data_IF_251261755676
#
_entry.id   IF_251261755676
#
_cell.length_a   1.000
_cell.length_b   1.000
_cell.length_c   1.000
_cell.angle_alpha   90.00
_cell.angle_beta   90.00
_cell.angle_gamma   90.00
#
_symmetry.space_group_name_H-M   'P 1'
#
loop_
_entity.id
_entity.type
_entity.pdbx_description
1 polymer ?
#
# COMPACT_ATOMS: atom_id res chain seq x y z
N UNK A 1 -18.96 -12.18 10.22
CA UNK A 1 -19.45 -12.47 11.62
C UNK A 1 -18.25 -12.83 12.38
N UNK A 2 -17.50 -11.61 13.03
CA UNK A 2 -15.92 -12.05 13.34
C UNK A 2 -16.09 -13.25 14.18
N UNK A 3 -14.63 -14.01 14.48
CA UNK A 3 -14.21 -14.77 15.13
C UNK A 3 -13.99 -14.61 16.78
N UNK A 4 -14.17 -12.96 16.66
CA UNK A 4 -14.09 -12.60 18.22
C UNK A 4 -15.05 -12.75 18.69
N UNK A 5 -16.34 -13.13 18.31
CA UNK A 5 -17.69 -13.17 18.77
C UNK A 5 -18.06 -14.71 19.51
N UNK A 6 -17.14 -15.71 19.35
CA UNK A 6 -16.72 -16.92 19.30
C UNK A 6 -16.11 -17.01 21.34
N UNK A 7 -15.53 -16.48 21.36
CA UNK A 7 -14.24 -16.86 22.60
C UNK A 7 -14.74 -16.67 23.77
N UNK A 8 -14.49 -18.05 23.79
CA UNK A 8 -14.63 -17.80 25.82
C UNK A 8 -14.16 -16.99 26.85
N UNK A 9 -14.63 -16.45 27.97
CA UNK A 9 -14.12 -15.45 28.96
C UNK A 9 -12.40 -16.24 29.06
N UNK A 10 -12.42 -17.64 29.42
CA UNK A 10 -11.06 -18.47 29.27
C UNK A 10 -9.87 -18.61 28.39
N UNK A 11 -10.71 -18.27 27.13
CA UNK A 11 -9.68 -18.20 26.04
C UNK A 11 -8.95 -16.66 25.93
N UNK A 12 -9.85 -15.94 26.25
CA UNK A 12 -9.48 -14.59 25.91
C UNK A 12 -8.48 -14.27 26.87
N UNK A 13 -8.64 -14.52 28.26
CA UNK A 13 -7.91 -14.30 29.28
C UNK A 13 -6.39 -15.23 29.26
N UNK A 14 -6.46 -16.32 28.45
CA UNK A 14 -5.43 -17.15 28.27
C UNK A 14 -4.64 -16.20 27.09
N UNK A 15 -4.95 -15.84 26.31
CA UNK A 15 -4.50 -15.08 24.85
C UNK A 15 -3.55 -13.20 25.60
N UNK A 16 -4.92 -12.83 27.02
CA UNK A 16 -4.44 -11.97 26.92
C UNK A 16 -2.96 -12.01 28.29
N UNK A 17 -2.85 -13.32 28.81
CA UNK A 17 -1.60 -13.55 29.51
C UNK A 17 -0.15 -13.68 28.80
N UNK A 18 -0.72 -14.64 27.34
CA UNK A 18 0.13 -14.73 26.56
C UNK A 18 0.67 -13.48 26.05
N UNK A 19 -0.03 -12.62 25.72
CA UNK A 19 0.63 -11.16 25.34
C UNK A 19 0.97 -10.48 26.13
N UNK A 20 0.63 -10.52 27.81
CA UNK A 20 1.80 -9.56 29.05
C UNK A 20 2.58 -10.72 28.92
N UNK A 21 3.08 -11.69 28.59
CA UNK A 21 4.00 -12.48 28.97
C UNK A 21 5.11 -12.36 27.49
N UNK A 22 4.42 -11.97 26.59
CA UNK A 22 5.14 -11.65 25.34
C UNK A 22 6.41 -10.54 25.24
N UNK A 23 7.77 -11.07 25.00
CA UNK A 23 9.05 -10.24 25.09
C UNK A 23 9.07 -9.48 23.73
N UNK A 24 8.86 -8.26 23.65
CA UNK A 24 9.10 -7.37 22.74
C UNK A 24 10.33 -6.45 22.12
N UNK A 25 11.07 -6.90 21.35
CA UNK A 25 12.53 -6.45 20.95
C UNK A 25 12.17 -4.57 20.39
N UNK A 26 12.17 -3.46 21.59
CA UNK A 26 12.20 -2.40 20.60
C UNK A 26 13.42 -2.00 19.86
N UNK A 27 13.08 -1.79 18.55
CA UNK A 27 14.36 -1.32 17.92
C UNK A 27 14.37 0.24 17.65
N UNK A 28 14.95 0.84 17.97
CA UNK A 28 14.67 2.47 17.96
C UNK A 28 16.12 3.18 17.30
N UNK A 29 15.68 3.81 15.77
CA UNK A 29 17.01 4.11 14.96
C UNK A 29 16.15 5.67 14.53
N UNK A 30 17.03 6.59 14.85
CA UNK A 30 16.76 8.07 14.51
C UNK A 30 17.21 8.02 12.79
N UNK A 31 17.58 7.62 12.45
CA UNK A 31 17.41 8.15 11.04
C UNK A 31 16.39 7.38 10.07
N UNK A 32 15.39 7.79 9.41
CA UNK A 32 14.17 7.41 8.64
C UNK A 32 14.30 6.75 7.81
N UNK A 33 15.98 6.76 7.16
CA UNK A 33 16.42 5.98 6.03
C UNK A 33 16.79 4.95 6.62
N UNK A 34 17.11 4.72 7.57
CA UNK A 34 17.95 3.50 8.31
C UNK A 34 16.63 2.98 8.45
N UNK A 35 16.10 3.47 9.52
CA UNK A 35 14.46 2.64 9.77
C UNK A 35 13.99 2.00 9.00
N UNK A 36 13.61 2.52 7.69
CA UNK A 36 13.38 1.88 6.86
C UNK A 36 13.92 1.35 5.96
N UNK A 37 14.66 0.88 5.45
CA UNK A 37 15.58 -0.01 5.35
C UNK A 37 15.94 -1.16 6.14
N UNK A 38 15.82 -0.90 7.54
CA UNK A 38 16.18 -2.08 8.53
C UNK A 38 14.51 -2.88 8.64
N UNK A 39 13.71 -1.53 8.70
CA UNK A 39 12.08 -2.30 8.58
C UNK A 39 11.68 -3.25 7.40
N UNK A 40 12.41 -3.15 6.16
CA UNK A 40 12.45 -3.98 5.12
C UNK A 40 12.90 -4.92 4.87
N UNK A 41 14.00 -5.17 5.37
CA UNK A 41 14.90 -6.06 5.80
C UNK A 41 14.68 -7.27 6.79
N UNK A 42 13.72 -6.74 7.78
CA UNK A 42 13.25 -7.78 8.72
C UNK A 42 12.30 -8.46 8.03
N UNK A 43 11.35 -7.37 7.34
CA UNK A 43 10.32 -8.49 7.19
C UNK A 43 10.21 -8.95 6.04
N UNK A 44 11.43 -8.65 4.88
CA UNK A 44 11.86 -9.89 3.94
C UNK A 44 12.55 -11.17 4.37
N UNK A 45 12.48 -11.07 5.77
CA UNK A 45 12.82 -12.67 6.18
C UNK A 45 11.60 -13.79 6.21
N UNK A 46 10.74 -13.33 7.31
CA UNK A 46 9.53 -13.94 7.40
C UNK A 46 8.26 -13.50 7.57
N UNK A 47 7.91 -12.80 6.94
CA UNK A 47 6.33 -12.40 6.52
C UNK A 47 6.60 -11.05 4.96
N UNK A 48 6.57 -11.39 3.70
CA UNK A 48 6.43 -10.34 3.34
C UNK A 48 5.34 -9.45 3.67
N UNK A 49 6.25 -8.09 3.26
CA UNK A 49 5.13 -6.85 2.98
C UNK A 49 4.60 -6.97 2.26
N UNK A 50 3.27 -6.13 2.37
CA UNK A 50 1.95 -6.43 1.70
C UNK A 50 2.90 -5.72 0.97
N UNK A 51 2.42 -5.54 -0.93
CA UNK A 51 2.50 -4.44 -1.58
C UNK A 51 2.70 -3.08 -1.61
N UNK A 52 1.61 -2.48 -0.97
CA UNK A 52 1.00 -1.18 -0.61
C UNK A 52 1.85 -1.30 0.39
N UNK A 53 2.49 -1.60 1.45
CA UNK A 53 3.27 -1.41 2.26
C UNK A 53 4.88 -0.90 1.88
N UNK A 54 5.55 -2.02 0.98
CA UNK A 54 6.63 -1.70 0.14
C UNK A 54 5.89 -0.04 -0.84
N UNK A 55 5.20 -0.42 -1.19
CA UNK A 55 5.28 0.97 -2.41
C UNK A 55 5.38 2.38 -1.24
N UNK A 56 4.43 2.38 -0.27
CA UNK A 56 4.33 3.31 0.84
C UNK A 56 6.08 3.36 1.27
N UNK A 57 6.58 2.72 1.83
CA UNK A 57 7.87 2.56 2.57
C UNK A 57 8.69 3.27 1.20
N UNK A 58 9.14 2.64 0.38
CA UNK A 58 9.24 3.50 -0.81
C UNK A 58 9.29 4.89 -1.15
N UNK A 59 7.83 5.40 -1.00
CA UNK A 59 8.10 6.86 -1.40
C UNK A 59 8.20 7.65 -0.16
N UNK A 60 8.18 7.65 0.85
CA UNK A 60 8.87 7.65 1.96
C UNK A 60 9.86 7.31 2.35
N UNK A 61 10.43 6.57 1.88
CA UNK A 61 11.89 6.83 1.79
C UNK A 61 12.89 7.89 0.30
N UNK A 62 12.12 8.18 -0.55
CA UNK A 62 12.02 9.14 -1.85
C UNK A 62 12.25 10.97 -0.80
N UNK A 63 10.76 10.61 -0.28
CA UNK A 63 10.75 11.88 0.62
C UNK A 63 11.84 12.52 1.60
N UNK A 64 11.93 11.27 1.90
CA UNK A 64 13.16 11.78 3.21
C UNK A 64 14.38 12.05 2.89
N UNK A 65 14.43 11.69 1.91
CA UNK A 65 16.10 11.30 1.29
C UNK A 65 16.61 12.29 0.49
N UNK A 66 15.02 12.85 -0.30
CA UNK A 66 15.83 13.82 -1.57
C UNK A 66 14.61 15.01 -1.74
N UNK A 67 13.57 14.96 -0.37
CA UNK A 67 12.74 15.91 0.09
C UNK A 67 13.08 16.82 0.82
N UNK A 68 12.64 18.31 1.48
CA UNK A 68 12.63 18.71 2.70
C UNK A 68 11.99 18.29 3.59
N UNK A 69 11.83 17.14 4.41
CA UNK A 69 11.50 16.08 5.57
C UNK A 69 10.41 17.19 6.21
N UNK A 70 10.54 18.14 6.26
CA UNK A 70 9.94 19.53 7.40
C UNK A 70 8.68 19.80 6.86
N UNK A 71 8.49 19.35 5.69
CA UNK A 71 7.24 19.85 4.61
C UNK A 71 6.22 19.25 4.50
N UNK A 72 5.77 18.36 5.88
CA UNK A 72 4.91 17.04 5.68
C UNK A 72 4.54 16.13 4.22
N UNK A 73 5.04 16.22 3.62
CA UNK A 73 5.09 14.80 2.45
C UNK A 73 4.90 13.34 3.16
N UNK A 74 5.51 13.12 3.94
CA UNK A 74 5.30 11.98 4.64
C UNK A 74 3.81 11.96 5.32
N UNK A 75 3.58 12.81 6.36
CA UNK A 75 2.22 12.73 6.85
C UNK A 75 1.26 13.08 5.26
N UNK A 76 0.92 13.18 4.40
CA UNK A 76 0.64 13.63 3.21
C UNK A 76 0.61 11.63 2.45
N UNK A 77 1.63 11.12 2.76
CA UNK A 77 1.81 9.74 2.14
C UNK A 77 1.12 8.92 3.24
N UNK A 78 1.18 9.10 4.52
CA UNK A 78 0.18 8.43 5.13
C UNK A 78 -0.92 8.43 5.52
N UNK A 79 -1.74 9.65 5.45
CA UNK A 79 -2.87 9.49 5.08
C UNK A 79 -3.49 9.07 3.55
N UNK A 80 -2.97 9.40 2.85
CA UNK A 80 -3.46 8.69 1.33
C UNK A 80 -3.45 7.35 1.32
N UNK A 81 -2.28 6.59 1.72
CA UNK A 81 -2.04 5.33 2.16
C UNK A 81 -3.65 5.22 3.40
N UNK A 82 -3.27 5.16 4.16
CA UNK A 82 -4.33 5.40 5.05
C UNK A 82 -6.03 4.89 4.63
N UNK A 83 -6.55 5.96 3.72
CA UNK A 83 -7.37 5.79 2.61
C UNK A 83 -7.21 4.79 1.86
N UNK A 84 -6.00 4.64 1.08
CA UNK A 84 -6.01 3.48 0.02
C UNK A 84 -6.28 1.95 0.65
N UNK A 85 -5.59 1.43 1.91
CA UNK A 85 -6.04 0.44 3.16
C UNK A 85 -7.41 0.52 2.85
N UNK A 86 -8.14 1.33 3.59
CA UNK A 86 -9.52 1.76 3.87
C UNK A 86 -10.69 1.04 2.39
N UNK A 87 -9.95 1.29 1.78
CA UNK A 87 -10.92 1.23 0.23
C UNK A 87 -10.51 -0.13 -0.16
N UNK A 88 -9.79 -0.49 0.25
CA UNK A 88 -8.89 -1.86 -0.12
C UNK A 88 -9.73 -2.83 0.52
N UNK A 89 -9.73 -2.50 1.29
CA UNK A 89 -10.36 -3.78 2.80
C UNK A 89 -12.73 -3.49 2.55
N UNK A 90 -12.90 -2.40 1.47
CA UNK A 90 -13.94 -2.40 1.05
C UNK A 90 -14.26 -3.40 -0.41
N UNK A 91 -13.13 -3.03 -0.94
CA UNK A 91 -13.10 -3.63 -1.89
C UNK A 91 -12.73 -5.20 -1.87
N UNK A 92 -12.04 -5.99 -1.26
CA UNK A 92 -12.17 -7.24 -0.65
C UNK A 92 -13.81 -8.06 -0.58
N UNK A 93 -14.49 -6.85 0.00
CA UNK A 93 -15.37 -7.42 0.66
C UNK A 93 -16.95 -7.47 -0.05
N UNK A 94 -16.89 -6.87 -1.19
CA UNK A 94 -17.68 -7.07 -2.80
C UNK A 94 -17.58 -8.46 -3.37
N UNK A 95 -19.16 -8.65 -3.38
CA UNK A 95 -19.47 -10.03 -3.69
C UNK A 95 -18.43 -10.86 -5.04
N UNK A 96 -18.83 -9.46 -5.84
CA UNK A 96 -17.58 -10.31 -7.08
C UNK A 96 -16.31 -10.29 -7.12
N UNK A 97 -15.57 -9.64 -6.00
CA UNK A 97 -14.21 -10.03 -5.66
C UNK A 97 -14.45 -11.01 -4.81
N UNK A 98 -14.90 -11.28 -3.57
CA UNK A 98 -14.87 -12.05 -2.99
C UNK A 98 -15.30 -13.65 -3.30
N UNK A 99 -15.88 -13.56 -4.71
CA UNK A 99 -16.09 -14.68 -5.51
C UNK A 99 -14.73 -15.28 -6.43
N UNK A 100 -13.79 -14.13 -6.74
CA UNK A 100 -12.52 -14.46 -7.72
C UNK A 100 -11.42 -14.97 -6.43
N UNK A 101 -11.10 -16.30 -7.05
CA UNK A 101 -9.65 -16.67 -5.72
C UNK A 101 -8.80 -15.72 -6.58
N UNK A 102 -7.56 -15.29 -5.26
CA UNK A 102 -6.24 -14.40 -5.93
C UNK A 102 -6.34 -12.84 -6.02
N UNK A 103 -7.44 -12.79 -6.32
CA UNK A 103 -7.23 -11.27 -6.16
C UNK A 103 -6.55 -10.74 -5.49
N UNK A 104 -5.58 -9.73 -5.32
CA UNK A 104 -4.95 -8.83 -4.22
C UNK A 104 -4.64 -6.99 -4.59
N UNK A 105 -4.20 -6.59 -3.70
CA UNK A 105 -3.89 -5.15 -4.20
C UNK A 105 -3.29 -5.07 -5.55
N UNK A 106 -2.01 -5.86 -5.83
CA UNK A 106 -0.92 -6.23 -7.02
C UNK A 106 -1.56 -5.98 -8.19
N UNK A 107 -2.92 -6.26 -7.70
CA UNK A 107 -3.49 -6.61 -9.47
C UNK A 107 -5.12 -5.42 -9.21
N UNK A 108 -4.94 -4.04 -8.72
CA UNK A 108 -5.43 -3.26 -8.77
C UNK A 108 -3.95 -1.71 -8.75
N UNK A 109 -3.08 -2.32 -8.37
CA UNK A 109 -1.52 -1.62 -8.44
C UNK A 109 -1.11 -1.90 -10.35
N UNK A 110 -1.35 -2.80 -10.77
CA UNK A 110 -0.43 -3.01 -12.12
C UNK A 110 -2.15 -2.38 -12.84
N UNK A 111 -3.10 -2.73 -12.69
CA UNK A 111 -3.95 -1.98 -13.48
C UNK A 111 -4.03 -0.15 -13.84
N UNK A 112 -3.94 -0.15 -12.15
CA UNK A 112 -3.37 1.52 -12.03
C UNK A 112 -2.11 2.01 -12.69
N UNK A 113 -0.98 1.10 -12.67
CA UNK A 113 0.32 1.09 -13.73
C UNK A 113 -0.08 1.18 -15.19
N UNK A 114 -1.03 0.17 -16.02
CA UNK A 114 -1.43 -0.03 -17.20
C UNK A 114 -2.14 1.05 -17.93
N UNK A 115 -2.68 1.36 -16.71
CA UNK A 115 -3.97 2.75 -16.99
C UNK A 115 -3.46 4.02 -17.32
N UNK A 116 -2.61 4.66 -17.00
CA UNK A 116 -2.28 5.86 -16.68
C UNK A 116 -0.28 5.97 -17.89
N UNK A 117 -0.40 7.11 -18.42
CA UNK A 117 0.57 7.51 -18.92
C UNK A 117 0.81 9.08 -17.59
N UNK A 118 1.70 8.78 -17.04
CA UNK A 118 1.80 9.58 -15.29
C UNK A 118 2.75 10.87 -15.74
N UNK A 119 2.40 11.85 -15.63
CA UNK A 119 3.32 12.57 -16.19
C UNK A 119 4.56 12.55 -17.43
N UNK A 120 3.89 11.64 -18.01
CA UNK A 120 4.94 11.47 -19.20
C UNK A 120 5.84 10.25 -18.98
N UNK A 121 5.30 9.88 -17.99
CA UNK A 121 5.70 8.42 -17.72
C UNK A 121 5.03 7.78 -18.39
N UNK A 122 5.19 6.36 -19.34
CA UNK A 122 4.80 5.37 -19.75
C UNK A 122 5.24 4.23 -18.87
N UNK A 123 4.39 4.36 -17.40
CA UNK A 123 4.18 2.61 -16.84
C UNK A 123 4.28 1.51 -17.45
N UNK A 124 4.15 1.80 -19.22
CA UNK A 124 3.97 0.56 -20.02
C UNK A 124 2.68 -0.34 -19.76
N UNK A 125 1.81 0.21 -19.95
CA UNK A 125 1.33 -0.96 -21.26
C UNK A 125 1.21 -2.11 -20.83
N UNK A 126 2.40 -2.50 -19.82
CA UNK A 126 2.15 -4.05 -19.58
C UNK A 126 1.35 -4.43 -18.60
N UNK A 127 -0.22 -5.16 -19.18
CA UNK A 127 -1.45 -5.44 -18.31
C UNK A 127 -0.52 -6.66 -18.15
N UNK A 128 0.72 -7.26 -18.68
CA UNK A 128 1.56 -8.55 -18.41
C UNK A 128 2.53 -7.96 -17.65
N UNK A 129 2.68 -7.31 -17.02
CA UNK A 129 4.26 -7.04 -16.44
C UNK A 129 4.00 -7.48 -15.12
N UNK A 130 4.60 -8.16 -13.95
CA UNK A 130 4.36 -8.36 -12.48
C UNK A 130 4.43 -7.39 -11.75
N UNK A 131 3.65 -7.64 -10.71
CA UNK A 131 4.08 -6.18 -9.49
C UNK A 131 5.19 -5.98 -9.17
N UNK A 132 6.09 -7.42 -9.49
CA UNK A 132 7.77 -6.75 -8.99
C UNK A 132 8.25 -5.87 -10.13
N UNK A 133 7.94 -5.92 -11.53
CA UNK A 133 8.34 -5.55 -12.59
C UNK A 133 7.63 -3.95 -12.66
N UNK A 134 6.84 -3.77 -11.99
CA UNK A 134 6.02 -2.75 -12.09
C UNK A 134 6.72 -1.46 -11.03
N UNK A 135 7.57 -2.10 -9.56
CA UNK A 135 7.79 -1.94 -8.42
C UNK A 135 9.18 -0.83 -8.95
N UNK A 136 10.04 -2.01 -9.47
CA UNK A 136 10.92 -1.67 -10.33
C UNK A 136 11.23 -0.44 -11.17
N UNK A 137 9.92 -0.49 -11.87
CA UNK A 137 10.13 0.55 -13.06
C UNK A 137 9.44 1.87 -12.03
N UNK A 138 8.97 2.14 -11.22
CA UNK A 138 8.69 3.19 -10.11
C UNK A 138 9.83 3.35 -9.56
N UNK A 139 10.45 2.49 -9.22
CA UNK A 139 11.68 2.82 -8.54
C UNK A 139 13.07 3.31 -9.14
N UNK A 140 12.80 3.10 -10.59
CA UNK A 140 13.82 3.59 -11.80
C UNK A 140 13.50 4.73 -11.67
N UNK A 141 11.77 5.37 -12.55
CA UNK A 141 11.54 6.61 -12.26
C UNK A 141 11.85 7.70 -11.44
N UNK A 142 11.54 7.37 -10.37
CA UNK A 142 12.13 8.06 -9.11
C UNK A 142 13.38 8.56 -8.90
N UNK A 143 14.01 7.65 -9.42
CA UNK A 143 15.78 7.98 -9.43
C UNK A 143 15.92 8.83 -10.78
N UNK A 144 15.74 8.86 -11.46
CA UNK A 144 15.62 10.20 -12.82
C UNK A 144 15.15 11.09 -12.48
N UNK A 145 13.87 11.39 -11.87
CA UNK A 145 13.17 12.63 -11.87
C UNK A 145 14.05 13.59 -10.80
N UNK A 146 14.32 14.63 -11.50
CA UNK A 146 14.81 15.93 -11.02
C UNK A 146 14.28 16.07 -9.54
N UNK A 147 15.19 16.39 -8.29
CA UNK A 147 15.18 16.51 -7.36
C UNK A 147 13.89 17.38 -7.00
N UNK A 148 13.78 18.78 -7.30
CA UNK A 148 12.93 19.53 -7.89
C UNK A 148 11.82 19.20 -8.28
N UNK A 149 11.57 18.47 -8.40
CA UNK A 149 10.00 17.99 -9.21
C UNK A 149 9.53 17.00 -8.55
N UNK A 150 10.49 16.43 -7.93
CA UNK A 150 10.16 14.85 -6.88
C UNK A 150 9.23 14.96 -5.93
N UNK A 151 8.96 15.61 -5.04
CA UNK A 151 7.82 16.19 -4.07
C UNK A 151 6.63 16.30 -4.58
N UNK A 152 6.39 17.12 -6.06
CA UNK A 152 5.37 16.87 -6.75
C UNK A 152 4.80 15.96 -7.29
N UNK A 153 5.67 15.08 -7.85
CA UNK A 153 5.68 13.52 -8.31
C UNK A 153 4.59 12.98 -7.58
N UNK A 154 5.52 13.26 -6.00
CA UNK A 154 5.10 11.93 -5.37
C UNK A 154 3.58 11.97 -4.78
N UNK A 155 3.01 13.86 -4.81
CA UNK A 155 2.06 13.66 -4.38
C UNK A 155 1.02 13.64 -5.19
N UNK A 156 1.18 13.68 -6.53
CA UNK A 156 0.57 13.64 -7.66
C UNK A 156 -0.11 12.34 -7.41
N UNK A 157 1.32 11.65 -7.79
CA UNK A 157 1.30 9.84 -7.99
C UNK A 157 0.43 9.27 -7.04
N UNK A 158 0.26 9.52 -5.57
CA UNK A 158 -0.19 9.17 -4.39
C UNK A 158 -1.69 9.44 -4.48
N UNK A 159 -2.11 10.66 -4.95
CA UNK A 159 -3.32 10.93 -5.46
C UNK A 159 -3.98 10.41 -6.06
N UNK A 160 -3.17 10.48 -7.04
CA UNK A 160 -3.68 9.46 -8.43
C UNK A 160 -4.18 7.86 -7.45
N UNK A 161 -2.97 7.89 -7.72
CA UNK A 161 -3.68 6.11 -6.85
C UNK A 161 -4.82 6.16 -6.20
N UNK A 162 -5.06 6.69 -4.94
CA UNK A 162 -5.62 6.88 -3.67
C UNK A 162 -7.89 6.97 -4.78
N UNK A 163 -7.69 7.80 -5.66
CA UNK A 163 -8.30 7.85 -6.85
C UNK A 163 -9.00 7.22 -7.83
N UNK A 164 -7.59 6.31 -8.43
CA UNK A 164 -8.00 4.91 -9.21
C UNK A 164 -8.25 3.64 -8.00
N UNK A 165 -8.02 3.79 -6.87
CA UNK A 165 -8.53 2.66 -6.15
C UNK A 165 -10.06 3.30 -5.66
N UNK A 166 -10.60 4.44 -5.17
CA UNK A 166 -11.88 4.65 -5.38
C UNK A 166 -12.70 4.81 -6.31
N UNK A 167 -12.24 4.68 -7.40
CA UNK A 167 -12.91 4.66 -9.10
C UNK A 167 -13.06 3.02 -9.03
N UNK A 168 -12.33 2.14 -8.72
CA UNK A 168 -12.56 0.60 -8.46
C UNK A 168 -13.62 0.11 -7.57
N UNK A 169 -13.90 0.82 -6.57
CA UNK A 169 -14.75 0.75 -5.85
C UNK A 169 -16.29 0.84 -5.97
N UNK A 170 -16.11 2.04 -6.31
CA UNK A 170 -17.29 2.70 -7.10
C UNK A 170 -17.93 1.82 -8.25
N UNK A 171 -17.05 1.45 -9.29
CA UNK A 171 -17.55 0.77 -10.42
C UNK A 171 -17.97 -0.49 -9.58
N UNK A 172 -17.42 -1.63 -8.91
CA UNK A 172 -17.80 -2.41 -7.98
C UNK A 172 -18.72 -2.33 -7.59
N UNK A 173 -19.61 -1.00 -6.81
CA UNK A 173 -20.79 -0.86 -5.74
C UNK A 173 -21.50 -0.77 -7.15
N UNK A 174 -21.66 -0.08 -8.37
CA UNK A 174 -22.42 -0.01 -9.55
C UNK A 174 -22.79 -1.81 -10.22
N UNK A 175 -21.90 -2.41 -10.04
CA UNK A 175 -22.19 -4.01 -10.68
C UNK A 175 -23.03 -4.59 -9.99
N UNK A 176 -22.51 -4.48 -8.15
CA UNK A 176 -23.09 -5.06 -7.63
C UNK A 176 -24.56 -4.60 -7.23
N UNK A 177 -25.04 -3.20 -7.67
CA UNK A 177 -26.42 -2.77 -7.71
C UNK A 177 -27.11 -2.91 -9.03
N UNK A 178 -26.22 -3.16 -10.06
CA UNK A 178 -27.11 -3.45 -11.28
C UNK A 178 -26.33 -5.27 -11.91
N UNK A 179 -26.50 -6.68 -11.69
CA UNK A 179 -26.15 -7.30 -11.79
C UNK A 179 -26.73 -7.49 -13.68
N UNK A 180 -26.75 -6.92 -14.24
CA UNK A 180 -27.28 -7.11 -15.93
C UNK A 180 -26.85 -6.16 -16.65
N UNK A 181 -25.49 -5.68 -16.08
CA UNK A 181 -24.09 -5.19 -16.71
C UNK A 181 -22.90 -6.15 -16.68
#
# INVERSE_FOLDING_TARGET
>A
MDKVDKLNKEEVNERLEALLEMVLMRFEEPDPRRAIRTFQSVNDRDVPLLLLDKLKSLLIYYSNTFCDWKRGLDQFINDHFGEIFKIFAKIKKSNHISSVGGFDEGDIFRYHAGSQKFDGIDFLGHYRASTEDTCEQLKDELKEIKKSKLKSFIQSYVSDLKNFYQAFLDLLSEIDTNPTL
#
